data_IF_659455122525
#
_entry.id   IF_659455122525
#
_cell.length_a   1.000
_cell.length_b   1.000
_cell.length_c   1.000
_cell.angle_alpha   90.00
_cell.angle_beta   90.00
_cell.angle_gamma   90.00
#
_symmetry.space_group_name_H-M   'P 1'
#
loop_
_entity.id
_entity.type
_entity.pdbx_description
1 polymer ?
#
# COMPACT_ATOMS: atom_id res chain seq x y z
N UNK A 1 -9.95 -40.44 -25.97
CA UNK A 1 -9.48 -39.57 -24.73
C UNK A 1 -8.71 -38.53 -25.21
N UNK A 2 -9.27 -37.46 -25.58
CA UNK A 2 -9.76 -36.20 -24.54
C UNK A 2 -8.74 -36.29 -23.45
N UNK A 3 -8.47 -35.19 -23.17
CA UNK A 3 -8.84 -33.92 -23.04
C UNK A 3 -8.32 -32.86 -23.40
N UNK A 4 -8.65 -32.06 -23.92
CA UNK A 4 -8.08 -30.50 -24.80
C UNK A 4 -8.95 -29.70 -24.20
N UNK A 5 -8.13 -28.63 -23.11
CA UNK A 5 -8.44 -28.18 -22.46
C UNK A 5 -7.77 -26.47 -23.28
N UNK A 6 -9.32 -26.60 -24.18
CA UNK A 6 -9.16 -25.47 -24.93
C UNK A 6 -9.54 -24.47 -23.51
N UNK A 7 -9.09 -23.38 -23.28
CA UNK A 7 -9.71 -22.33 -22.55
C UNK A 7 -9.40 -20.82 -23.49
N UNK A 8 -10.68 -21.00 -24.45
CA UNK A 8 -10.86 -19.88 -24.77
C UNK A 8 -11.77 -18.55 -23.72
N UNK A 9 -10.76 -17.90 -23.29
CA UNK A 9 -11.21 -16.67 -22.10
C UNK A 9 -11.47 -15.69 -23.94
N UNK A 10 -12.92 -15.88 -23.56
CA UNK A 10 -14.04 -14.82 -23.86
C UNK A 10 -13.89 -13.61 -23.52
N UNK A 11 -14.34 -12.52 -24.16
CA UNK A 11 -13.83 -11.33 -23.61
C UNK A 11 -14.54 -11.03 -22.33
N UNK A 12 -13.27 -10.85 -21.39
CA UNK A 12 -14.08 -10.16 -19.93
C UNK A 12 -13.88 -9.00 -19.87
N UNK A 13 -14.80 -8.38 -19.58
CA UNK A 13 -14.46 -6.53 -19.65
C UNK A 13 -13.43 -6.33 -18.27
N UNK A 14 -12.39 -5.88 -18.73
CA UNK A 14 -11.55 -5.13 -17.68
C UNK A 14 -11.55 -5.09 -16.70
N UNK A 15 -12.35 -5.72 -15.54
CA UNK A 15 -12.64 -5.04 -14.40
C UNK A 15 -11.29 -4.70 -13.57
N UNK A 16 -11.00 -2.94 -14.11
CA UNK A 16 -9.66 -2.48 -13.47
C UNK A 16 -9.86 -2.33 -12.06
N UNK A 17 -9.03 -3.08 -11.16
CA UNK A 17 -8.58 -2.90 -9.97
C UNK A 17 -8.28 -4.45 -9.09
N UNK A 18 -7.98 -4.49 -7.55
CA UNK A 18 -8.03 -5.46 -7.17
C UNK A 18 -8.87 -6.90 -7.11
N UNK A 19 -8.50 -8.05 -7.50
CA UNK A 19 -10.30 -9.03 -6.88
C UNK A 19 -9.77 -9.55 -6.04
N UNK A 20 -8.84 -9.64 -5.65
CA UNK A 20 -8.27 -10.78 -4.69
C UNK A 20 -7.29 -9.94 -3.37
N UNK A 21 -7.84 -10.54 -2.04
CA UNK A 21 -6.37 -9.88 -0.81
C UNK A 21 -5.40 -10.39 -1.28
N UNK A 22 -4.82 -11.57 -1.96
CA UNK A 22 -3.71 -11.86 -2.04
C UNK A 22 -3.29 -11.19 -3.34
N UNK A 23 -3.84 -10.54 -4.32
CA UNK A 23 -3.10 -9.61 -5.23
C UNK A 23 -2.73 -7.72 -4.39
N UNK A 24 -3.61 -7.83 -3.37
CA UNK A 24 -3.42 -6.66 -2.70
C UNK A 24 -1.59 -6.83 -2.32
N UNK A 25 -1.74 -8.40 -1.55
CA UNK A 25 -0.52 -8.23 -0.58
C UNK A 25 0.64 -8.28 -1.66
N UNK A 26 0.79 -9.44 -2.74
CA UNK A 26 1.40 -9.37 -3.96
C UNK A 26 2.33 -8.19 -4.61
N UNK A 27 1.17 -7.24 -4.63
CA UNK A 27 1.41 -5.89 -5.39
C UNK A 27 2.34 -4.66 -4.05
N UNK A 28 1.15 -4.77 -3.14
CA UNK A 28 1.78 -4.15 -2.44
C UNK A 28 3.55 -4.26 -1.61
N UNK A 29 3.27 -5.91 -1.03
CA UNK A 29 4.64 -6.67 -0.13
C UNK A 29 5.31 -6.50 -0.89
N UNK A 30 5.19 -6.95 -2.49
CA UNK A 30 6.54 -7.05 -3.30
C UNK A 30 6.64 -5.91 -3.56
N UNK A 31 6.44 -4.28 -3.64
CA UNK A 31 7.12 -3.61 -3.42
C UNK A 31 7.32 -2.65 -2.58
N UNK A 32 6.87 -3.43 -1.22
CA UNK A 32 7.50 -2.99 0.34
C UNK A 32 9.02 -3.73 0.21
N UNK A 33 8.48 -4.92 -0.35
CA UNK A 33 10.14 -6.02 -0.09
C UNK A 33 10.67 -5.26 -0.75
N UNK A 34 10.77 -5.34 -2.04
CA UNK A 34 11.74 -4.49 -3.34
C UNK A 34 12.72 -2.94 -2.74
N UNK A 35 11.79 -2.45 -1.91
CA UNK A 35 12.04 -0.91 -1.58
C UNK A 35 12.22 -1.04 0.03
N UNK A 36 12.43 -2.13 0.97
CA UNK A 36 12.63 -1.90 2.14
C UNK A 36 13.98 -1.26 2.48
N UNK A 37 15.21 -1.05 2.03
CA UNK A 37 15.94 -1.09 2.12
C UNK A 37 17.00 0.07 1.53
N UNK A 38 15.58 1.00 0.46
CA UNK A 38 15.73 2.00 -0.28
C UNK A 38 16.05 3.24 0.21
N UNK A 39 16.59 4.37 -0.44
CA UNK A 39 17.05 5.46 0.54
C UNK A 39 15.35 5.93 0.53
N UNK A 40 14.64 6.22 -0.34
CA UNK A 40 13.69 6.71 0.34
C UNK A 40 12.01 6.59 1.60
N UNK A 41 12.60 4.87 1.27
CA UNK A 41 11.99 4.07 2.50
C UNK A 41 12.82 4.15 3.81
N UNK A 42 14.18 3.99 3.56
CA UNK A 42 15.14 5.10 4.87
C UNK A 42 15.12 6.27 5.09
N UNK A 43 14.15 7.11 4.43
CA UNK A 43 13.71 8.34 4.79
C UNK A 43 12.82 8.75 5.36
N UNK A 44 11.77 7.98 4.79
CA UNK A 44 10.35 7.79 5.11
C UNK A 44 10.39 7.62 6.99
N UNK A 45 10.88 6.66 7.19
CA UNK A 45 11.30 5.94 8.20
C UNK A 45 11.95 7.02 9.22
N UNK A 46 13.01 7.78 9.05
CA UNK A 46 14.09 8.67 9.41
C UNK A 46 12.93 9.82 10.13
N UNK A 47 12.14 10.70 8.81
CA UNK A 47 11.07 11.85 9.01
C UNK A 47 10.15 11.02 9.98
N UNK A 48 9.81 10.10 10.06
CA UNK A 48 9.12 9.56 10.75
C UNK A 48 9.47 9.36 12.57
N UNK A 49 10.55 9.01 12.36
CA UNK A 49 11.12 9.04 13.66
C UNK A 49 11.18 10.07 14.09
N UNK A 50 11.48 11.13 13.35
CA UNK A 50 11.94 12.51 14.12
C UNK A 50 10.62 13.36 14.51
N UNK A 51 9.45 12.56 13.54
CA UNK A 51 8.42 13.21 14.11
C UNK A 51 7.54 12.62 15.57
N UNK A 52 8.21 11.06 15.35
CA UNK A 52 7.95 10.64 16.62
C UNK A 52 8.45 10.98 18.20
N UNK A 53 8.27 10.57 19.38
CA UNK A 53 8.66 10.57 20.70
C UNK A 53 9.36 9.28 20.68
N UNK A 54 10.66 9.14 21.62
CA UNK A 54 11.18 8.35 21.40
C UNK A 54 10.79 6.90 21.84
N UNK A 55 9.64 6.54 22.13
CA UNK A 55 8.65 5.45 22.53
C UNK A 55 7.68 5.18 21.57
N UNK A 56 7.83 5.46 20.71
CA UNK A 56 6.52 5.04 19.44
C UNK A 56 7.09 4.11 18.19
N UNK A 57 6.75 2.70 18.14
CA UNK A 57 7.29 1.70 16.99
C UNK A 57 6.64 1.86 15.86
N UNK A 58 5.92 3.22 15.72
CA UNK A 58 5.81 3.83 14.08
C UNK A 58 4.76 2.40 13.30
N UNK A 59 4.01 1.73 13.98
CA UNK A 59 3.15 0.91 13.93
C UNK A 59 2.15 0.93 12.75
N UNK A 60 1.96 1.06 11.40
CA UNK A 60 1.05 1.50 10.63
C UNK A 60 -0.15 0.34 10.06
N UNK A 61 -1.02 0.31 10.57
CA UNK A 61 -1.97 -0.91 9.69
C UNK A 61 -2.38 -0.25 8.59
N UNK A 62 -3.10 -0.53 7.48
CA UNK A 62 -3.84 -0.71 6.53
C UNK A 62 -4.90 -1.55 6.11
N UNK A 63 -6.01 -0.88 6.60
CA UNK A 63 -7.50 -1.83 6.20
C UNK A 63 -7.87 -1.41 5.01
N UNK A 64 -7.59 -2.68 4.07
CA UNK A 64 -8.67 -2.53 2.55
C UNK A 64 -9.44 -3.09 2.66
N UNK A 65 -10.17 -2.49 2.06
CA UNK A 65 -11.71 -2.79 1.95
C UNK A 65 -12.19 -3.06 -0.23
N UNK A 66 -12.60 -4.35 -0.47
CA UNK A 66 -13.01 -4.74 -1.44
C UNK A 66 -11.85 -4.27 -2.32
N UNK A 67 -10.77 -5.78 -2.43
CA UNK A 67 -10.90 -7.12 -1.49
C UNK A 67 -10.76 -6.87 0.22
N UNK A 68 -11.43 -7.46 1.22
CA UNK A 68 -10.84 -7.40 2.49
C UNK A 68 -9.77 -7.88 3.04
N UNK A 69 -8.45 -6.82 2.74
CA UNK A 69 -6.65 -7.14 3.36
C UNK A 69 -6.90 -6.28 4.09
N UNK A 70 -5.58 -6.93 5.10
CA UNK A 70 -5.23 -5.86 6.26
C UNK A 70 -3.64 -6.10 5.81
N UNK A 71 -2.85 -5.12 5.72
CA UNK A 71 -1.43 -5.11 6.06
C UNK A 71 -0.83 -4.22 6.98
N UNK A 72 -0.32 -4.61 7.76
CA UNK A 72 0.43 -3.54 9.21
C UNK A 72 1.69 -3.74 9.17
N UNK A 73 2.44 -2.30 8.16
CA UNK A 73 4.13 -2.15 7.93
C UNK A 73 4.40 -1.77 9.66
N UNK A 74 5.36 -2.36 9.63
CA UNK A 74 6.15 -2.16 11.17
C UNK A 74 7.69 -1.89 10.89
N UNK A 75 8.90 -1.05 11.71
CA UNK A 75 9.89 -0.85 11.81
C UNK A 75 10.99 -2.22 11.99
N UNK A 76 11.21 -2.86 11.13
CA UNK A 76 12.71 -4.04 11.58
C UNK A 76 13.48 -3.23 11.94
N UNK A 77 14.35 -4.50 12.99
CA UNK A 77 16.02 -4.00 13.42
C UNK A 77 16.59 -2.96 13.27
N UNK A 78 16.75 -3.64 11.81
CA UNK A 78 17.68 -3.45 10.66
C UNK A 78 17.37 -1.55 10.40
N UNK A 79 16.38 -0.92 10.83
CA UNK A 79 15.53 0.11 9.93
C UNK A 79 14.77 -0.27 9.00
N UNK A 80 14.64 -1.05 8.46
CA UNK A 80 13.73 -1.35 7.39
C UNK A 80 12.73 -1.59 7.59
N UNK A 81 11.68 -1.23 6.48
CA UNK A 81 10.12 -1.07 7.09
C UNK A 81 9.63 -2.61 6.23
N UNK A 82 8.84 -3.27 7.35
CA UNK A 82 9.07 -4.59 7.28
C UNK A 82 7.01 -4.85 7.62
N UNK A 83 6.80 -5.49 6.46
CA UNK A 83 5.27 -5.69 6.26
C UNK A 83 4.46 -7.22 6.66
N UNK A 84 3.87 -7.07 7.45
CA UNK A 84 2.74 -8.37 8.13
C UNK A 84 0.99 -8.03 7.55
N UNK A 85 1.34 -9.26 6.46
CA UNK A 85 -0.39 -9.70 5.87
C UNK A 85 -1.23 -10.47 7.66
N UNK A 86 -2.33 -10.09 7.42
CA UNK A 86 -3.66 -10.64 7.94
C UNK A 86 -3.22 -9.80 9.49
N UNK A 87 -4.38 -10.72 10.04
CA UNK A 87 -4.83 -10.55 11.04
C UNK A 87 -3.59 -10.08 12.36
N UNK A 88 -3.19 -9.39 12.88
CA UNK A 88 -2.25 -9.23 14.17
C UNK A 88 -2.45 -8.53 15.37
N UNK A 89 -2.47 -9.24 16.36
CA UNK A 89 -1.96 -8.60 17.59
C UNK A 89 -0.90 -7.34 18.05
N UNK A 90 -0.57 -7.04 16.97
CA UNK A 90 0.49 -5.42 17.06
C UNK A 90 -0.72 -4.51 17.37
N UNK A 91 -0.72 -3.68 18.18
CA UNK A 91 -1.07 -2.32 18.19
C UNK A 91 -0.72 -1.00 17.55
N UNK A 92 -1.33 -1.08 15.85
CA UNK A 92 -1.06 0.04 15.47
C UNK A 92 -1.13 1.49 16.03
N UNK A 93 -0.65 2.32 15.99
CA UNK A 93 -0.63 3.99 16.13
C UNK A 93 -1.14 4.58 15.51
N UNK A 94 -1.10 4.00 13.90
CA UNK A 94 -1.62 4.71 13.04
C UNK A 94 -2.67 3.35 11.97
N UNK A 95 -3.88 3.61 12.04
CA UNK A 95 -4.76 3.12 10.88
C UNK A 95 -5.44 3.63 10.00
N UNK A 96 -5.27 2.97 8.68
CA UNK A 96 -6.00 3.40 7.23
C UNK A 96 -6.86 2.62 7.14
N UNK A 97 -8.10 2.75 7.13
CA UNK A 97 -9.31 2.07 6.12
C UNK A 97 -9.37 2.85 4.98
N UNK A 98 -9.20 1.90 3.95
CA UNK A 98 -9.83 2.73 2.77
C UNK A 98 -9.98 1.47 1.71
N UNK A 99 -10.23 1.83 0.28
CA UNK A 99 -10.26 0.47 -0.90
C UNK A 99 -9.02 0.36 -1.35
N UNK A 100 -8.96 -0.82 -2.01
CA UNK A 100 -7.80 -1.44 -2.62
C UNK A 100 -7.48 -0.18 -3.36
N UNK A 101 -8.92 -0.04 -4.39
CA UNK A 101 -8.69 1.15 -5.33
C UNK A 101 -7.74 2.31 -4.85
N UNK A 102 -8.27 2.98 -3.97
CA UNK A 102 -8.28 4.14 -3.46
C UNK A 102 -6.60 4.13 -2.78
N UNK A 103 -6.44 3.29 -1.91
CA UNK A 103 -4.88 2.90 -2.06
C UNK A 103 -3.95 3.19 -3.42
N UNK A 104 -4.35 2.41 -4.54
CA UNK A 104 -3.60 2.78 -5.67
C UNK A 104 -3.22 4.03 -6.14
N UNK A 105 -4.45 4.70 -5.96
CA UNK A 105 -4.56 6.00 -6.45
C UNK A 105 -3.55 6.43 -5.75
N UNK A 106 -3.36 6.62 -4.54
CA UNK A 106 -2.80 7.24 -3.36
C UNK A 106 -1.32 7.08 -3.39
N UNK A 107 -0.81 5.85 -4.10
CA UNK A 107 0.67 5.22 -4.41
C UNK A 107 1.03 6.31 -5.58
N UNK A 108 0.03 6.29 -6.78
CA UNK A 108 0.03 7.07 -8.15
C UNK A 108 0.45 8.59 -7.39
N UNK A 109 0.00 8.89 -6.26
CA UNK A 109 -0.09 10.73 -6.70
C UNK A 109 -0.96 11.08 -7.53
N UNK A 110 -2.41 10.23 -7.70
CA UNK A 110 -3.37 10.68 -8.53
C UNK A 110 -4.39 10.69 -7.29
N UNK A 111 -4.37 10.75 -6.39
CA UNK A 111 -5.12 10.86 -5.33
C UNK A 111 -4.81 12.14 -4.27
N UNK A 112 -5.72 12.96 -3.92
CA UNK A 112 -5.42 13.87 -2.76
C UNK A 112 -6.19 13.51 -1.43
N UNK A 113 -5.30 12.74 -0.46
CA UNK A 113 -4.94 12.71 0.49
C UNK A 113 -6.63 13.33 1.48
N UNK A 114 -6.44 14.91 1.30
CA UNK A 114 -7.56 15.66 2.23
C UNK A 114 -8.91 15.53 1.14
N UNK A 115 -9.20 15.09 -0.27
CA UNK A 115 -10.10 15.08 -0.85
C UNK A 115 -10.87 13.29 -0.16
N UNK A 116 -10.14 12.84 -0.32
CA UNK A 116 -10.02 10.94 0.09
C UNK A 116 -10.60 11.14 1.52
N UNK A 117 -10.17 11.88 2.83
CA UNK A 117 -10.90 11.93 3.62
C UNK A 117 -12.08 12.29 4.05
N UNK A 118 -11.65 13.96 3.18
CA UNK A 118 -13.61 14.37 3.29
C UNK A 118 -14.49 14.23 2.48
N UNK A 119 -14.28 13.01 1.68
CA UNK A 119 -15.33 12.09 0.93
C UNK A 119 -15.10 10.60 1.67
N UNK A 120 -14.91 10.60 3.06
CA UNK A 120 -14.92 9.24 3.45
C UNK A 120 -13.95 8.05 2.84
N UNK A 121 -13.58 8.10 1.75
CA UNK A 121 -13.11 7.34 1.15
C UNK A 121 -11.40 6.55 1.57
N UNK A 122 -11.06 7.53 2.75
CA UNK A 122 -9.86 6.90 3.50
C UNK A 122 -10.10 7.68 4.73
N UNK A 123 -10.27 6.30 5.72
CA UNK A 123 -10.50 6.52 7.39
C UNK A 123 -8.96 6.73 7.82
N UNK A 124 -8.82 7.45 8.09
CA UNK A 124 -6.74 7.47 9.07
C UNK A 124 -7.52 8.00 10.73
N UNK A 125 -6.59 7.09 11.58
CA UNK A 125 -6.99 7.11 12.99
C UNK A 125 -5.42 6.81 13.36
N UNK A 126 -5.70 7.95 14.51
CA UNK A 126 -4.53 7.83 15.29
C UNK A 126 -3.34 8.67 14.68
N UNK A 127 -2.43 8.45 14.32
CA UNK A 127 -0.58 9.33 14.35
C UNK A 127 -1.01 10.19 12.74
N UNK A 128 -2.27 10.10 12.00
CA UNK A 128 -2.09 10.26 10.97
C UNK A 128 -1.44 11.48 10.58
N UNK A 129 -1.18 12.72 11.25
CA UNK A 129 -0.76 13.96 11.37
C UNK A 129 0.72 13.42 10.95
N UNK A 130 0.84 12.79 11.52
CA UNK A 130 2.91 12.33 11.12
C UNK A 130 2.87 12.01 9.96
N UNK A 131 2.59 11.12 9.58
CA UNK A 131 2.10 10.58 7.80
C UNK A 131 2.05 12.15 6.70
N UNK A 132 1.14 12.89 7.13
CA UNK A 132 1.15 14.03 6.86
C UNK A 132 2.20 14.36 6.22
N UNK A 133 3.43 14.73 7.47
CA UNK A 133 4.68 14.95 7.04
C UNK A 133 6.08 14.47 6.24
N UNK A 134 5.40 13.00 6.51
CA UNK A 134 6.35 11.79 5.51
C UNK A 134 6.23 12.18 4.05
N UNK A 135 4.32 12.88 3.96
CA UNK A 135 4.37 12.64 2.57
C UNK A 135 5.06 13.00 1.58
N UNK A 136 5.80 13.97 1.76
CA UNK A 136 7.16 14.93 0.50
C UNK A 136 7.77 14.08 0.20
N UNK A 137 8.03 13.17 1.16
CA UNK A 137 9.23 11.53 0.79
C UNK A 137 8.20 10.62 0.34
N UNK A 138 7.27 10.61 0.24
CA UNK A 138 6.73 9.63 -0.34
C UNK A 138 6.12 10.05 -1.40
N UNK A 139 6.19 10.81 -2.17
CA UNK A 139 6.43 11.48 -4.02
C UNK A 139 7.23 11.03 -4.57
N UNK A 140 8.44 10.52 -3.73
CA UNK A 140 9.63 9.81 -4.53
C UNK A 140 9.31 8.17 -5.11
N UNK A 141 8.39 7.99 -4.20
CA UNK A 141 8.18 6.21 -4.82
C UNK A 141 7.08 6.37 -5.70
N UNK A 142 6.37 7.61 -6.43
CA UNK A 142 4.92 7.27 -7.37
C UNK A 142 5.52 7.32 -8.32
N UNK A 143 6.98 7.27 -9.05
CA UNK A 143 7.15 6.50 -10.49
C UNK A 143 8.22 5.34 -10.12
N UNK A 144 8.78 4.88 -9.28
CA UNK A 144 8.84 4.09 -8.80
C UNK A 144 7.59 3.15 -8.50
N UNK A 145 6.60 3.10 -8.07
CA UNK A 145 5.12 2.10 -7.95
C UNK A 145 4.61 1.85 -9.25
N UNK A 146 4.64 3.07 -10.19
CA UNK A 146 4.63 2.96 -11.23
C UNK A 146 5.69 1.70 -12.02
N UNK A 147 6.42 1.83 -11.98
CA UNK A 147 7.56 0.89 -12.85
C UNK A 147 7.18 -0.46 -12.28
N UNK A 148 7.22 -0.77 -10.45
CA UNK A 148 7.08 -1.86 -10.07
C UNK A 148 5.46 -2.58 -10.46
N UNK A 149 3.99 -1.87 -11.17
CA UNK A 149 3.37 -1.99 -11.74
C UNK A 149 3.35 -2.79 -12.71
N UNK A 150 4.20 -1.76 -13.78
CA UNK A 150 4.68 -2.46 -14.97
C UNK A 150 5.49 -3.66 -15.42
N UNK A 151 6.73 -3.62 -14.04
CA UNK A 151 7.30 -5.03 -14.36
C UNK A 151 6.62 -6.51 -13.87
N UNK A 152 4.98 -5.90 -12.99
CA UNK A 152 4.37 -7.13 -12.67
C UNK A 152 3.36 -7.36 -13.81
N UNK A 153 3.35 -6.71 -14.97
CA UNK A 153 2.22 -6.65 -15.96
C UNK A 153 0.93 -6.11 -15.63
N UNK A 154 1.13 -5.29 -14.67
CA UNK A 154 -0.22 -4.82 -13.79
C UNK A 154 -0.57 -3.42 -13.99
N UNK A 155 -0.52 -3.14 -15.49
CA UNK A 155 -0.37 -1.62 -15.99
C UNK A 155 -1.89 -1.19 -16.01
N UNK A 156 -2.99 -1.74 -16.22
CA UNK A 156 -4.06 -2.14 -15.76
C UNK A 156 -4.93 -1.00 -14.52
N UNK A 157 -3.54 -1.34 -13.66
CA UNK A 157 -3.90 -0.56 -12.14
C UNK A 157 -3.66 0.73 -12.11
N UNK A 158 -2.28 1.31 -13.30
CA UNK A 158 -2.12 2.31 -13.50
C UNK A 158 -2.74 3.06 -13.83
N UNK A 159 -4.15 2.65 -15.11
CA UNK A 159 -4.94 3.70 -15.74
C UNK A 159 -6.18 3.42 -14.54
N UNK A 160 -6.34 2.42 -13.75
CA UNK A 160 -7.41 2.93 -13.10
C UNK A 160 -7.91 4.06 -11.75
#
# INVERSE_FOLDING_TARGET
MNDDHDFSFGGGISVAGFQTSQEVYEVFGGFCEKNKHSVPAKAILAAYKESASEDHDAIVQFVYRRPDAVITWIVGEDGGIESVYGETDLKPEMIFEMDAEVANRFWQGKLDLTQAMATQQIKASGMFMKALQVMPHLASFYPRYKEHLKAIGREDLIEA
#
